data_IF_263522366259
#
_entry.id   IF_263522366259
#
_cell.length_a   1.000
_cell.length_b   1.000
_cell.length_c   1.000
_cell.angle_alpha   90.00
_cell.angle_beta   90.00
_cell.angle_gamma   90.00
#
_symmetry.space_group_name_H-M   'P 1'
#
loop_
_entity.id
_entity.type
_entity.pdbx_description
1 polymer ?
#
# COMPACT_ATOMS: atom_id res chain seq x y z
N UNK A 1 20.75 15.73 -19.46
CA UNK A 1 21.00 15.78 -18.28
C UNK A 1 20.16 14.58 -17.40
N UNK A 2 20.68 13.63 -17.24
CA UNK A 2 20.02 12.74 -16.79
C UNK A 2 20.31 12.83 -15.34
N UNK A 3 18.41 12.94 -14.84
CA UNK A 3 18.93 12.84 -13.00
C UNK A 3 18.90 12.15 -12.18
N UNK A 4 19.93 12.24 -11.21
CA UNK A 4 20.45 11.30 -10.22
C UNK A 4 19.46 10.59 -10.09
N UNK A 5 19.76 8.98 -10.41
CA UNK A 5 18.56 8.04 -10.08
C UNK A 5 19.88 7.35 -8.75
N UNK A 6 18.40 7.49 -7.89
CA UNK A 6 18.80 7.13 -6.39
C UNK A 6 18.18 7.31 -5.14
N UNK A 7 18.10 6.98 -4.17
CA UNK A 7 17.19 7.11 -2.79
C UNK A 7 17.40 8.92 -2.38
N UNK A 8 18.86 8.93 -2.60
CA UNK A 8 19.25 10.41 -2.15
C UNK A 8 18.27 11.57 -3.01
N UNK A 9 18.37 11.36 -4.07
CA UNK A 9 17.60 11.93 -5.13
C UNK A 9 16.14 12.31 -4.56
N UNK A 10 15.70 10.40 -4.90
CA UNK A 10 14.54 10.51 -4.33
C UNK A 10 13.84 11.39 -3.32
N UNK A 11 14.66 11.06 -1.96
CA UNK A 11 14.17 11.66 -0.45
C UNK A 11 14.73 13.17 -1.45
N UNK A 12 15.37 14.15 -1.51
CA UNK A 12 15.22 15.19 -2.21
C UNK A 12 14.16 15.70 -2.60
N UNK A 13 13.81 15.24 -3.95
CA UNK A 13 12.55 15.71 -4.44
C UNK A 13 11.06 15.30 -3.34
N UNK A 14 11.32 14.24 -2.33
CA UNK A 14 10.02 14.33 -1.48
C UNK A 14 10.17 15.11 -0.43
N UNK A 15 11.01 15.96 0.02
CA UNK A 15 11.29 16.64 1.23
C UNK A 15 10.79 18.04 0.13
N UNK A 16 11.41 18.44 -1.05
CA UNK A 16 10.84 20.14 -1.89
C UNK A 16 9.19 20.08 -1.84
N UNK A 17 8.65 18.73 -2.24
CA UNK A 17 7.34 18.45 -2.56
C UNK A 17 6.17 18.87 -0.94
N UNK A 18 7.09 18.37 -0.04
CA UNK A 18 6.57 18.76 1.32
C UNK A 18 6.84 19.79 2.09
N UNK A 19 7.51 21.02 1.56
CA UNK A 19 8.38 21.84 1.88
C UNK A 19 8.75 22.36 3.17
N UNK A 20 9.76 20.59 2.99
CA UNK A 20 10.70 20.03 4.35
C UNK A 20 12.17 20.07 4.16
N UNK A 21 12.71 21.29 5.02
CA UNK A 21 14.56 21.42 5.05
C UNK A 21 15.34 20.66 5.74
N UNK A 22 16.03 20.33 5.53
CA UNK A 22 17.16 19.25 6.29
C UNK A 22 16.90 19.72 8.01
N UNK A 23 16.90 20.75 8.21
CA UNK A 23 16.92 21.50 9.38
C UNK A 23 15.24 20.71 10.35
N UNK A 24 14.62 20.89 9.74
CA UNK A 24 12.94 20.35 10.14
C UNK A 24 13.33 18.53 10.26
N UNK A 25 13.91 18.28 9.22
CA UNK A 25 13.82 16.82 9.20
C UNK A 25 14.59 16.16 10.03
N UNK A 26 16.10 16.61 10.39
CA UNK A 26 16.60 15.99 11.54
C UNK A 26 16.10 16.19 12.89
N UNK A 27 15.27 17.40 13.06
CA UNK A 27 14.58 17.54 14.33
C UNK A 27 13.22 16.58 14.49
N UNK A 28 13.02 16.42 13.28
CA UNK A 28 12.05 14.82 13.18
C UNK A 28 12.67 13.82 13.47
N UNK A 29 13.78 13.30 12.68
CA UNK A 29 14.19 11.63 12.89
C UNK A 29 14.93 12.03 14.03
N UNK A 30 15.30 12.97 14.56
CA UNK A 30 16.03 12.61 16.34
C UNK A 30 17.57 12.15 15.36
N UNK A 31 18.15 12.48 14.20
CA UNK A 31 19.59 11.84 14.09
C UNK A 31 20.32 13.39 13.43
N UNK A 32 21.60 13.76 13.42
CA UNK A 32 22.84 14.51 13.08
C UNK A 32 22.16 14.70 11.37
N UNK A 33 22.30 15.89 11.13
CA UNK A 33 22.14 16.67 10.28
C UNK A 33 23.12 16.71 9.10
N UNK A 34 24.52 15.73 9.30
CA UNK A 34 25.71 14.83 8.28
C UNK A 34 24.98 13.71 8.26
N UNK A 35 24.19 12.65 8.69
CA UNK A 35 23.78 11.58 8.25
C UNK A 35 22.73 11.25 7.19
N UNK A 36 21.53 12.70 7.53
CA UNK A 36 20.93 13.14 6.10
C UNK A 36 21.72 13.72 4.82
N UNK A 37 22.59 14.60 5.42
CA UNK A 37 23.51 15.04 4.21
C UNK A 37 24.33 13.55 3.27
N UNK A 38 24.56 13.09 3.89
CA UNK A 38 25.18 11.74 3.60
C UNK A 38 24.01 11.15 2.59
N UNK A 39 23.29 10.92 3.16
CA UNK A 39 22.18 9.79 2.33
C UNK A 39 21.25 10.89 0.84
N UNK A 40 21.61 12.21 1.29
CA UNK A 40 20.78 12.95 0.38
C UNK A 40 22.07 13.10 -1.08
N UNK A 41 23.55 12.70 -0.39
CA UNK A 41 24.77 12.60 -1.47
C UNK A 41 25.16 11.70 -2.16
N UNK A 42 24.14 10.46 -1.58
CA UNK A 42 24.06 9.18 -1.94
C UNK A 42 24.66 7.97 -1.76
N UNK A 43 24.85 8.49 -0.01
CA UNK A 43 25.29 7.15 0.89
C UNK A 43 24.46 6.67 0.97
N UNK A 44 24.12 5.09 0.92
CA UNK A 44 23.36 3.68 1.36
C UNK A 44 22.67 4.76 2.86
N UNK A 45 21.72 4.60 3.12
CA UNK A 45 20.97 4.51 4.55
C UNK A 45 21.04 3.71 5.32
N UNK A 46 21.43 4.07 6.66
CA UNK A 46 21.23 2.21 7.88
C UNK A 46 19.84 1.77 8.11
N UNK A 47 19.85 0.85 8.58
CA UNK A 47 18.88 0.25 8.65
C UNK A 47 17.49 1.19 9.84
N UNK A 48 18.68 1.13 10.97
CA UNK A 48 18.43 3.03 11.80
C UNK A 48 17.10 3.98 10.89
N UNK A 49 18.09 4.64 10.09
CA UNK A 49 17.87 5.97 9.71
C UNK A 49 16.76 5.84 8.89
N UNK A 50 16.36 4.64 8.25
CA UNK A 50 15.38 4.15 7.19
C UNK A 50 14.04 4.04 8.25
N UNK A 51 13.91 3.83 9.48
CA UNK A 51 12.79 3.40 9.99
C UNK A 51 12.60 5.11 11.18
N UNK A 52 13.73 5.53 11.12
CA UNK A 52 13.31 7.28 11.35
C UNK A 52 12.72 7.87 10.37
N UNK A 53 13.34 8.04 9.37
CA UNK A 53 12.53 8.45 7.98
C UNK A 53 11.27 8.05 7.83
N UNK A 54 11.03 7.21 7.40
CA UNK A 54 9.29 6.41 7.43
C UNK A 54 8.36 6.88 8.03
N UNK A 55 8.95 7.23 9.88
CA UNK A 55 7.91 7.69 10.80
C UNK A 55 7.85 9.42 10.96
N UNK A 56 8.85 9.71 10.22
CA UNK A 56 8.92 11.36 10.51
C UNK A 56 8.19 11.68 9.08
N UNK A 57 8.44 10.93 7.87
CA UNK A 57 7.63 11.26 6.81
C UNK A 57 6.39 10.84 6.66
N UNK A 58 5.56 10.16 7.48
CA UNK A 58 4.15 9.46 7.52
C UNK A 58 4.38 8.03 6.72
N UNK A 59 5.58 7.56 6.35
CA UNK A 59 5.35 6.53 5.51
C UNK A 59 5.37 5.17 6.03
N UNK A 60 5.06 4.03 5.82
CA UNK A 60 5.19 3.10 6.15
C UNK A 60 7.18 2.14 6.14
N UNK A 61 7.03 1.79 7.18
CA UNK A 61 9.09 1.55 7.51
C UNK A 61 9.63 0.37 5.77
N UNK A 62 8.27 -0.75 5.57
CA UNK A 62 8.23 -1.54 4.86
C UNK A 62 8.76 -0.61 3.71
N UNK A 63 7.80 0.27 3.31
CA UNK A 63 7.86 1.10 1.73
C UNK A 63 9.31 1.52 1.62
N UNK A 64 9.98 2.54 2.90
CA UNK A 64 11.00 3.18 2.36
C UNK A 64 12.36 2.33 2.33
N UNK A 65 11.85 1.00 3.16
CA UNK A 65 13.05 -0.18 2.60
C UNK A 65 13.08 -0.08 1.53
N UNK A 66 12.14 -0.72 0.73
CA UNK A 66 11.77 -0.80 -0.78
C UNK A 66 12.49 -0.17 -1.60
N UNK A 67 11.91 1.19 -1.27
CA UNK A 67 12.27 2.80 -1.93
C UNK A 67 14.00 2.98 -1.62
N UNK A 68 14.56 2.73 -0.84
CA UNK A 68 16.07 2.42 -0.94
C UNK A 68 16.66 1.73 -1.82
N UNK A 69 16.44 0.74 -1.93
CA UNK A 69 16.00 -0.33 -2.68
C UNK A 69 17.58 -1.48 -1.43
N UNK A 70 16.79 -1.66 0.17
CA UNK A 70 17.68 -2.19 1.43
C UNK A 70 16.76 -3.25 1.44
N UNK A 71 17.52 -4.42 1.76
CA UNK A 71 17.00 -5.34 2.18
C UNK A 71 15.74 -5.36 3.14
N UNK A 72 14.64 -5.66 2.99
CA UNK A 72 12.71 -5.59 3.92
C UNK A 72 13.70 -6.51 5.17
N UNK A 73 13.30 -6.04 6.47
CA UNK A 73 13.99 -7.15 7.74
C UNK A 73 12.71 -7.94 7.21
N UNK A 74 12.54 -9.64 7.85
CA UNK A 74 11.84 -10.55 7.97
C UNK A 74 10.35 -10.09 8.80
N UNK A 75 10.85 -9.37 10.01
CA UNK A 75 9.88 -8.79 10.91
C UNK A 75 8.78 -7.64 10.08
N UNK A 76 9.42 -7.13 9.56
CA UNK A 76 8.10 -5.66 8.40
C UNK A 76 7.46 -6.96 7.06
N UNK A 77 7.97 -8.05 7.12
CA UNK A 77 7.15 -8.82 6.21
C UNK A 77 5.74 -8.99 6.55
N UNK A 78 4.81 -9.49 5.61
CA UNK A 78 3.46 -10.21 6.03
C UNK A 78 3.73 -11.07 6.97
N UNK A 79 2.97 -11.73 7.85
CA UNK A 79 3.18 -12.41 8.85
C UNK A 79 3.09 -14.23 7.97
N UNK A 80 1.54 -14.06 7.42
CA UNK A 80 1.84 -15.14 6.77
C UNK A 80 1.15 -14.80 4.73
N UNK A 81 1.35 -15.54 4.22
CA UNK A 81 1.97 -15.13 3.32
C UNK A 81 0.76 -15.97 2.21
N UNK A 82 0.31 -16.60 3.06
CA UNK A 82 -1.05 -18.00 2.80
C UNK A 82 -2.37 -16.55 3.44
N UNK A 83 -2.02 -16.37 3.73
CA UNK A 83 -3.43 -14.89 3.82
C UNK A 83 -3.39 -14.07 2.85
N UNK A 84 -3.01 -14.09 1.84
CA UNK A 84 -3.03 -13.14 0.24
C UNK A 84 -4.16 -13.55 -0.23
N UNK A 85 -4.69 -14.85 0.00
CA UNK A 85 -5.97 -14.91 -0.59
C UNK A 85 -7.13 -14.47 0.24
N UNK A 86 -7.11 -14.04 1.07
CA UNK A 86 -8.41 -13.71 2.07
C UNK A 86 -7.91 -11.58 1.66
N UNK A 87 -6.85 -11.67 1.98
CA UNK A 87 -6.73 -10.13 1.90
C UNK A 87 -7.61 -8.98 1.07
N UNK A 88 -7.48 -9.54 -0.07
CA UNK A 88 -8.94 -9.01 -1.24
C UNK A 88 -10.58 -8.93 -0.85
N UNK A 89 -10.52 -9.98 -0.07
CA UNK A 89 -11.98 -9.98 0.05
C UNK A 89 -12.03 -9.08 1.17
N UNK A 90 -11.10 -9.13 1.96
CA UNK A 90 -11.70 -7.76 3.56
C UNK A 90 -11.88 -6.38 2.89
N UNK A 91 -11.27 -6.98 1.89
CA UNK A 91 -11.15 -5.22 1.75
C UNK A 91 -12.57 -4.97 0.56
N UNK A 92 -12.58 -5.72 -0.20
CA UNK A 92 -13.89 -6.27 -0.64
C UNK A 92 -15.43 -5.82 -0.19
N UNK A 93 -15.27 -6.20 0.87
CA UNK A 93 -16.57 -6.44 1.64
C UNK A 93 -16.26 -5.34 2.78
N UNK A 94 -14.84 -4.65 3.08
CA UNK A 94 -15.01 -4.17 3.95
C UNK A 94 -15.50 -2.65 3.41
N UNK A 95 -15.57 -2.37 1.96
CA UNK A 95 -15.85 -1.08 1.17
C UNK A 95 -17.12 -0.70 1.47
N UNK A 96 -17.80 -1.67 1.36
CA UNK A 96 -19.30 -1.88 1.15
C UNK A 96 -19.97 -1.95 2.44
N UNK A 97 -19.00 -1.33 3.61
CA UNK A 97 -19.35 -1.24 4.50
C UNK A 97 -19.80 -0.08 5.88
N UNK A 98 -20.38 0.46 6.17
CA UNK A 98 -20.13 1.71 6.65
C UNK A 98 -19.40 2.25 7.38
N UNK A 99 -19.21 3.51 7.42
CA UNK A 99 -17.81 4.16 8.01
C UNK A 99 -17.78 3.28 9.95
N UNK A 100 -18.74 3.11 10.41
CA UNK A 100 -18.94 2.40 12.00
C UNK A 100 -18.42 1.20 11.41
N UNK A 101 -19.01 0.39 10.58
CA UNK A 101 -18.91 -1.03 10.40
C UNK A 101 -17.50 -1.25 10.14
N UNK A 102 -16.66 -0.10 9.23
CA UNK A 102 -15.43 -0.20 9.01
C UNK A 102 -14.77 -0.01 10.28
N UNK A 103 -14.89 0.70 10.98
CA UNK A 103 -13.93 1.13 12.15
C UNK A 103 -14.10 -0.33 13.46
N UNK A 104 -15.04 -0.68 12.90
CA UNK A 104 -15.79 -2.28 13.70
C UNK A 104 -14.65 -3.39 13.40
N UNK A 105 -14.75 -3.62 11.87
CA UNK A 105 -13.39 -4.71 11.21
C UNK A 105 -12.30 -4.35 11.82
N UNK A 106 -11.84 -2.96 11.97
CA UNK A 106 -10.72 -2.46 11.68
C UNK A 106 -10.53 -2.77 13.49
N UNK A 107 -11.20 -2.44 14.22
CA UNK A 107 -10.98 -2.84 15.87
C UNK A 107 -11.04 -4.24 16.26
N UNK A 108 -11.68 -5.31 15.20
CA UNK A 108 -11.44 -6.86 15.30
C UNK A 108 -10.14 -7.24 14.65
N UNK A 109 -9.82 -6.51 13.84
CA UNK A 109 -8.41 -7.05 13.45
C UNK A 109 -6.93 -6.80 13.99
N UNK A 110 -7.39 -5.52 14.64
CA UNK A 110 -6.45 -4.92 15.88
C UNK A 110 -6.25 -5.74 17.33
N UNK A 111 -7.74 -6.50 17.64
CA UNK A 111 -7.60 -7.14 18.59
C UNK A 111 -7.53 -8.88 18.30
N UNK A 112 -7.19 -9.54 17.70
CA UNK A 112 -7.02 -10.42 17.09
C UNK A 112 -5.23 -10.79 17.80
N UNK A 113 -5.03 -12.10 18.36
CA UNK A 113 -3.67 -12.14 19.01
C UNK A 113 -3.03 -12.26 17.81
N UNK A 114 -1.21 -11.88 18.39
CA UNK A 114 -0.51 -11.71 17.19
C UNK A 114 -0.28 -13.34 16.98
N UNK A 115 0.05 -13.80 16.13
CA UNK A 115 0.14 -15.63 15.98
C UNK A 115 1.69 -15.53 15.90
N UNK A 116 2.57 -17.04 16.26
CA UNK A 116 4.00 -17.01 15.09
C UNK A 116 3.51 -17.20 14.28
N UNK A 117 4.86 -16.66 13.57
CA UNK A 117 5.07 -16.67 12.08
C UNK A 117 5.27 -18.45 11.80
N UNK A 118 4.93 -18.82 10.53
CA UNK A 118 4.97 -19.80 10.14
C UNK A 118 6.75 -19.96 9.22
N UNK A 119 7.07 -21.40 9.87
CA UNK A 119 8.04 -21.44 9.85
C UNK A 119 8.97 -21.91 8.12
N UNK A 120 7.75 -21.83 7.50
CA UNK A 120 7.98 -21.93 5.80
C UNK A 120 6.89 -21.19 5.53
N UNK A 121 7.36 -20.23 4.66
CA UNK A 121 6.40 -19.16 4.15
C UNK A 121 6.85 -19.61 2.29
N UNK A 122 5.64 -19.64 1.60
CA UNK A 122 5.69 -19.32 0.47
C UNK A 122 5.05 -18.19 -0.34
N UNK A 123 6.70 -17.45 -0.55
CA UNK A 123 6.24 -16.12 -1.52
C UNK A 123 5.64 -16.03 -2.23
N UNK A 124 4.57 -14.79 -1.68
CA UNK A 124 3.48 -15.00 -2.94
C UNK A 124 4.19 -14.35 -4.38
N UNK A 125 3.91 -15.44 -5.28
CA UNK A 125 4.14 -15.35 -7.01
C UNK A 125 3.71 -14.21 -7.59
N UNK A 126 4.59 -13.49 -7.64
CA UNK A 126 4.47 -12.28 -8.53
C UNK A 126 5.36 -12.21 -9.67
N UNK A 127 6.09 -12.97 -9.68
CA UNK A 127 7.16 -12.88 -10.99
C UNK A 127 8.38 -12.17 -10.43
N UNK A 128 9.73 -12.04 -11.18
CA UNK A 128 10.51 -11.16 -11.18
C UNK A 128 10.75 -9.52 -11.47
N UNK A 129 10.94 -8.85 -10.19
CA UNK A 129 10.38 -7.61 -10.18
C UNK A 129 11.54 -6.73 -10.96
N UNK A 130 11.59 -5.68 -12.04
CA UNK A 130 12.53 -4.76 -11.67
C UNK A 130 12.84 -3.39 -11.49
N UNK A 131 13.59 -3.03 -11.49
CA UNK A 131 14.26 -2.09 -10.63
C UNK A 131 13.69 -0.41 -11.07
N UNK A 132 12.59 -0.61 -11.86
CA UNK A 132 11.81 0.53 -12.33
C UNK A 132 11.23 1.49 -11.32
N UNK A 133 10.31 2.33 -11.41
CA UNK A 133 9.36 2.78 -10.58
C UNK A 133 8.35 2.16 -10.05
N UNK A 134 7.69 1.26 -11.91
CA UNK A 134 6.54 0.08 -11.27
C UNK A 134 6.97 -0.76 -10.56
N UNK A 135 8.38 -1.44 -10.84
CA UNK A 135 9.00 -2.25 -10.04
C UNK A 135 8.62 -2.36 -8.55
N UNK A 136 8.88 -0.98 -8.24
CA UNK A 136 9.30 -0.25 -6.82
C UNK A 136 7.73 -0.51 -5.99
N UNK A 137 6.62 -0.02 -6.93
CA UNK A 137 5.53 0.44 -6.60
C UNK A 137 4.83 -1.02 -5.86
N UNK A 138 4.63 -2.14 -6.95
CA UNK A 138 4.35 -3.56 -6.80
C UNK A 138 5.43 -3.84 -5.80
N UNK A 139 5.99 -3.77 -5.83
CA UNK A 139 7.15 -4.99 -4.35
C UNK A 139 6.43 -4.12 -3.25
N UNK A 140 6.53 -2.52 -2.89
CA UNK A 140 5.56 -2.16 -2.21
C UNK A 140 4.47 -2.40 -1.78
N UNK A 141 3.25 -3.20 -2.39
CA UNK A 141 1.77 -3.40 -2.87
C UNK A 141 2.01 -5.19 -2.63
N UNK A 142 3.29 -5.69 -2.97
CA UNK A 142 3.62 -7.33 -2.04
C UNK A 142 3.65 -7.10 -0.64
N UNK A 143 4.28 -6.19 -0.32
CA UNK A 143 4.29 -5.80 1.20
C UNK A 143 3.08 -6.06 2.16
N UNK A 144 2.11 -5.55 1.25
CA UNK A 144 0.07 -5.38 1.77
C UNK A 144 -0.01 -6.93 1.54
N UNK A 145 0.60 -7.58 1.26
CA UNK A 145 0.04 -9.50 1.13
C UNK A 145 -0.46 -9.65 -0.03
N UNK A 146 -0.98 -8.86 -1.12
CA UNK A 146 -1.42 -8.98 -2.43
C UNK A 146 -1.13 -9.53 -3.50
N UNK A 147 -1.03 -10.51 -4.03
CA UNK A 147 -0.60 -11.21 -4.90
C UNK A 147 -1.25 -10.13 -6.50
N UNK A 148 -0.82 -10.64 -7.49
CA UNK A 148 -1.51 -9.91 -8.55
C UNK A 148 -2.71 -9.73 -8.81
N UNK A 149 -3.47 -10.80 -8.61
CA UNK A 149 -4.98 -11.37 -8.73
C UNK A 149 -5.29 -10.72 -7.27
N UNK A 150 -5.18 -10.61 -6.70
CA UNK A 150 -5.56 -9.89 -5.14
C UNK A 150 -5.38 -8.54 -5.12
N UNK A 151 -3.59 -8.14 -6.25
CA UNK A 151 -3.93 -6.35 -6.58
C UNK A 151 -5.47 -6.21 -7.50
N UNK A 152 -5.52 -6.91 -8.46
CA UNK A 152 -6.29 -6.39 -9.68
C UNK A 152 -8.11 -6.35 -8.94
N UNK A 153 -8.34 -7.29 -8.61
CA UNK A 153 -9.17 -7.25 -7.75
C UNK A 153 -9.76 -6.25 -6.44
N UNK A 154 -8.63 -5.85 -5.62
CA UNK A 154 -8.66 -4.59 -5.06
C UNK A 154 -8.67 -3.50 -5.27
N UNK A 155 -8.07 -2.99 -6.29
CA UNK A 155 -8.44 -1.81 -7.39
C UNK A 155 -9.51 -1.65 -7.62
N UNK A 156 -10.29 -3.01 -8.36
CA UNK A 156 -11.07 -2.61 -9.35
C UNK A 156 -12.67 -2.16 -8.23
N UNK A 157 -11.91 -2.54 -6.80
CA UNK A 157 -13.04 -1.97 -5.73
C UNK A 157 -12.96 -0.59 -4.91
N UNK A 158 -12.07 -0.19 -4.97
CA UNK A 158 -10.83 1.05 -4.61
C UNK A 158 -11.03 2.19 -5.33
N UNK A 159 -10.58 2.15 -6.52
CA UNK A 159 -10.18 2.67 -7.61
C UNK A 159 -11.42 2.52 -8.39
N UNK A 160 -11.13 3.79 -9.82
CA UNK A 160 -11.93 3.24 -10.75
C UNK A 160 -11.01 2.56 -11.79
N UNK A 161 -10.23 2.38 -11.36
CA UNK A 161 -8.88 1.26 -11.97
C UNK A 161 -9.67 -0.54 -12.14
N UNK A 162 -9.96 -0.70 -13.73
CA UNK A 162 -10.05 -2.02 -14.09
C UNK A 162 -8.91 -2.40 -14.93
N UNK A 163 -7.89 -3.45 -14.39
CA UNK A 163 -6.80 -3.94 -15.76
C UNK A 163 -6.94 -5.35 -14.68
N UNK A 164 -6.43 -5.90 -15.88
CA UNK A 164 -6.06 -7.54 -15.85
C UNK A 164 -4.61 -7.77 -15.02
N UNK A 165 -5.11 -8.50 -14.18
CA UNK A 165 -3.78 -9.08 -12.72
C UNK A 165 -1.88 -9.55 -13.81
N UNK A 166 -2.35 -9.58 -15.00
CA UNK A 166 -1.02 -9.90 -15.66
C UNK A 166 -0.89 -8.42 -16.40
N UNK A 167 -1.30 -7.40 -16.45
CA UNK A 167 -0.73 -5.94 -16.74
C UNK A 167 -0.10 -5.38 -15.21
N UNK A 168 -0.36 -5.50 -14.28
CA UNK A 168 0.04 -5.12 -13.11
C UNK A 168 1.28 -5.90 -12.88
N UNK A 169 1.64 -7.28 -13.80
CA UNK A 169 2.75 -8.39 -13.51
C UNK A 169 3.91 -7.23 -14.88
N UNK A 170 3.19 -6.77 -15.94
CA UNK A 170 3.89 -6.20 -16.43
C UNK A 170 4.63 -4.67 -16.46
N UNK A 171 3.78 -4.05 -14.96
CA UNK A 171 4.33 -3.06 -14.59
C UNK A 171 5.43 -3.31 -13.82
N UNK A 172 5.00 -4.17 -12.86
CA UNK A 172 5.84 -4.69 -12.27
C UNK A 172 7.51 -5.13 -12.77
N UNK A 173 7.29 -6.30 -13.98
CA UNK A 173 7.80 -6.36 -14.90
C UNK A 173 9.07 -5.31 -15.05
N UNK A 174 8.68 -4.38 -15.30
CA UNK A 174 8.98 -3.11 -16.36
C UNK A 174 8.83 -3.24 -17.98
N UNK A 175 7.85 -3.95 -18.43
CA UNK A 175 7.56 -4.21 -19.94
C UNK A 175 6.38 -3.63 -19.91
N UNK A 176 5.63 -2.75 -18.87
CA UNK A 176 4.65 -1.38 -19.04
C UNK A 176 4.92 -1.06 -18.41
N UNK A 177 5.14 1.06 -19.00
CA UNK A 177 5.02 2.08 -18.18
C UNK A 177 4.15 2.26 -16.76
N UNK A 178 4.32 3.14 -15.93
CA UNK A 178 3.40 3.40 -14.90
C UNK A 178 3.04 4.49 -15.37
N UNK A 179 1.66 4.78 -15.46
CA UNK A 179 0.98 5.75 -15.63
C UNK A 179 0.76 6.97 -14.82
N UNK A 180 -0.04 8.00 -14.93
CA UNK A 180 -0.13 9.26 -13.60
C UNK A 180 -1.62 8.57 -13.11
N UNK A 181 -2.06 8.27 -13.88
CA UNK A 181 -3.44 7.18 -13.57
C UNK A 181 -3.17 6.05 -12.33
N UNK A 182 -2.26 5.18 -12.70
CA UNK A 182 -1.91 4.62 -12.10
C UNK A 182 -1.24 4.69 -10.80
N UNK A 183 -0.67 5.57 -10.79
CA UNK A 183 0.04 6.35 -9.35
C UNK A 183 -0.90 6.58 -8.79
N UNK A 184 -1.99 7.11 -8.94
CA UNK A 184 -3.03 7.74 -8.16
C UNK A 184 -4.08 6.71 -7.47
N UNK A 185 -3.98 5.43 -8.39
CA UNK A 185 -4.79 4.79 -7.76
C UNK A 185 -3.90 3.37 -6.60
N UNK A 186 -2.40 3.37 -7.19
CA UNK A 186 -1.57 2.39 -6.22
C UNK A 186 -1.33 3.68 -4.87
N UNK A 187 -1.49 5.21 -4.99
CA UNK A 187 -1.38 6.07 -4.19
C UNK A 187 -2.39 5.95 -2.74
N UNK A 188 -3.27 5.37 -3.14
CA UNK A 188 -4.95 5.18 -2.52
C UNK A 188 -4.56 3.74 -2.15
N UNK A 189 -4.24 2.88 -2.49
CA UNK A 189 -4.32 1.93 -2.18
C UNK A 189 -2.85 1.19 -1.09
N UNK A 190 -1.98 2.13 -1.64
CA UNK A 190 -0.81 1.97 -0.52
C UNK A 190 -1.18 2.97 1.01
N UNK A 191 -2.28 4.06 0.75
CA UNK A 191 -1.94 5.04 1.96
C UNK A 191 -1.14 6.29 1.69
N UNK A 192 -0.70 6.23 0.37
CA UNK A 192 0.28 6.98 0.33
C UNK A 192 -0.39 8.44 -0.32
N UNK A 193 -0.10 9.60 0.29
CA UNK A 193 -0.60 11.00 -0.62
C UNK A 193 -0.25 10.62 -2.01
N UNK A 194 -0.99 10.90 -3.11
CA UNK A 194 -0.35 10.92 -4.71
C UNK A 194 0.24 11.83 -5.22
N UNK A 195 0.63 12.46 -4.12
CA UNK A 195 1.85 13.91 -5.16
C UNK A 195 3.26 13.17 -4.13
N UNK A 196 3.06 12.75 -3.29
CA UNK A 196 4.45 12.14 -3.10
C UNK A 196 4.56 10.71 -3.39
N UNK A 197 3.54 9.93 -4.04
CA UNK A 197 3.99 9.05 -4.42
C UNK A 197 4.42 9.47 -6.50
N UNK A 198 3.84 10.98 -6.82
CA UNK A 198 4.56 10.82 -8.19
C UNK A 198 5.49 11.15 -7.90
N UNK A 199 6.10 12.21 -6.97
CA UNK A 199 7.86 12.27 -6.52
C UNK A 199 8.50 11.02 -6.58
N UNK A 200 8.34 10.47 -5.76
CA UNK A 200 8.94 8.90 -5.35
C UNK A 200 9.09 7.71 -6.62
N UNK A 201 8.03 8.37 -8.11
CA UNK A 201 8.03 7.68 -8.83
C UNK A 201 8.96 7.85 -10.00
N UNK A 202 9.15 9.49 -9.64
CA UNK A 202 8.78 10.63 -10.69
C UNK A 202 8.26 10.50 -12.37
N UNK A 203 6.65 10.20 -11.78
CA UNK A 203 5.60 10.15 -12.85
C UNK A 203 5.25 11.67 -12.64
N UNK A 204 5.22 12.43 -13.21
CA UNK A 204 4.32 13.51 -12.55
C UNK A 204 2.39 13.43 -12.91
N UNK A 205 2.04 14.19 -12.47
CA UNK A 205 0.38 13.60 -12.81
C UNK A 205 -0.09 14.97 -13.01
N UNK A 206 -0.55 14.71 -14.01
CA UNK A 206 -1.36 15.49 -15.44
C UNK A 206 -2.06 16.68 -14.23
N UNK A 207 -2.94 16.40 -13.59
CA UNK A 207 -3.77 17.19 -12.31
C UNK A 207 -3.79 16.85 -11.11
N UNK A 208 -4.29 18.19 -10.34
CA UNK A 208 -3.89 17.61 -8.99
C UNK A 208 -4.91 16.65 -8.88
N UNK A 209 -4.28 15.46 -7.72
CA UNK A 209 -5.06 14.49 -7.30
C UNK A 209 -6.76 14.96 -6.28
N UNK A 210 -7.48 14.46 -6.97
CA UNK A 210 -8.58 15.23 -5.80
C UNK A 210 -8.50 14.23 -4.66
N UNK A 211 -9.29 14.51 -3.63
CA UNK A 211 -9.17 14.11 -2.50
C UNK A 211 -9.61 12.62 -2.06
N UNK A 212 -8.65 11.41 -1.60
CA UNK A 212 -9.16 10.22 -1.38
C UNK A 212 -10.41 10.37 -0.61
N UNK A 213 -11.31 8.89 -1.62
CA UNK A 213 -12.53 8.90 -0.89
C UNK A 213 -11.87 8.28 0.54
N UNK A 214 -13.01 8.28 1.84
CA UNK A 214 -12.97 7.90 2.70
C UNK A 214 -13.06 6.14 3.17
N UNK A 215 -13.65 5.60 1.70
CA UNK A 215 -13.66 4.01 1.73
C UNK A 215 -12.30 4.08 1.29
N UNK A 216 -11.35 4.19 0.56
CA UNK A 216 -10.30 4.18 0.20
C UNK A 216 -9.25 4.11 1.23
N UNK A 217 -9.37 5.64 1.93
CA UNK A 217 -8.85 5.25 3.16
C UNK A 217 -8.75 4.42 3.92
N UNK A 218 -10.10 4.09 4.12
CA UNK A 218 -10.04 3.05 5.19
C UNK A 218 -9.86 1.60 4.84
N UNK A 219 -10.00 1.62 3.40
CA UNK A 219 -9.42 0.01 2.32
C UNK A 219 -7.45 0.19 2.65
N UNK A 220 -7.02 1.53 2.50
CA UNK A 220 -5.28 1.42 2.37
C UNK A 220 -5.49 0.78 4.34
N UNK A 221 -6.08 1.05 4.95
CA UNK A 221 -5.61 1.13 6.77
C UNK A 221 -6.32 -0.74 6.91
N UNK A 222 -7.17 -0.93 6.31
CA UNK A 222 -7.98 -2.42 6.13
C UNK A 222 -6.63 -3.61 5.99
N UNK A 223 -6.17 -3.00 4.37
CA UNK A 223 -4.99 -3.97 3.93
C UNK A 223 -4.07 -3.89 4.89
N UNK A 224 -3.51 -2.82 5.02
CA UNK A 224 -2.00 -2.64 6.02
C UNK A 224 -2.02 -3.42 7.13
N UNK A 225 -3.30 -3.14 8.26
CA UNK A 225 -3.42 -4.36 9.48
C UNK A 225 -3.87 -5.76 9.16
N UNK A 226 -4.34 -6.07 7.83
CA UNK A 226 -4.51 -7.09 7.48
C UNK A 226 -3.28 -8.29 7.15
N UNK A 227 -2.21 -7.68 7.07
CA UNK A 227 -0.79 -7.83 6.71
C UNK A 227 -0.27 -8.94 8.05
N UNK A 228 -0.83 -8.52 8.94
CA UNK A 228 -0.37 -9.27 10.56
C UNK A 228 -1.33 -10.83 11.01
N UNK A 229 -2.42 -10.95 9.95
CA UNK A 229 -3.36 -11.84 10.40
C UNK A 229 -2.43 -13.07 9.40
N UNK A 230 -2.90 -14.50 10.24
CA UNK A 230 -2.43 -15.89 9.67
C UNK A 230 -3.81 -15.85 8.61
N UNK A 231 -3.48 -17.14 7.96
CA UNK A 231 -4.35 -17.41 7.17
C UNK A 231 -5.78 -17.69 7.06
N UNK A 232 -5.45 -18.43 8.47
CA UNK A 232 -6.53 -19.14 9.18
C UNK A 232 -7.38 -17.46 10.10
N UNK A 233 -6.87 -16.83 10.61
CA UNK A 233 -7.27 -15.36 11.11
C UNK A 233 -7.52 -14.69 9.65
N UNK A 234 -7.22 -14.06 8.85
CA UNK A 234 -7.71 -13.61 7.86
C UNK A 234 -8.88 -14.08 6.85
N UNK A 235 -8.63 -15.81 6.89
CA UNK A 235 -10.25 -16.15 6.33
C UNK A 235 -11.20 -15.67 7.32
N UNK A 236 -11.15 -15.62 8.75
CA UNK A 236 -12.38 -15.42 9.54
C UNK A 236 -12.40 -13.91 9.41
N UNK A 237 -11.47 -13.05 9.56
CA UNK A 237 -12.11 -11.24 9.32
C UNK A 237 -12.57 -11.56 8.06
N UNK A 238 -12.24 -12.15 6.95
CA UNK A 238 -13.31 -11.86 5.43
C UNK A 238 -14.31 -12.42 5.33
N UNK A 239 -14.91 -13.76 6.21
CA UNK A 239 -16.09 -14.21 6.20
C UNK A 239 -16.87 -13.05 7.27
N UNK A 240 -16.70 -12.76 8.38
CA UNK A 240 -17.31 -11.66 9.47
C UNK A 240 -17.69 -10.36 8.66
N UNK A 241 -16.45 -9.77 7.87
CA UNK A 241 -16.58 -8.70 7.09
C UNK A 241 -17.68 -8.50 6.03
N UNK A 242 -17.78 -10.43 5.32
CA UNK A 242 -19.34 -10.66 4.41
C UNK A 242 -20.82 -10.32 5.28
N UNK A 243 -20.66 -11.02 6.64
CA UNK A 243 -21.64 -11.03 6.98
C UNK A 243 -22.11 -9.79 7.84
N UNK A 244 -21.07 -8.75 7.97
CA UNK A 244 -21.78 -7.18 8.40
C UNK A 244 -22.55 -6.91 7.26
N UNK A 245 -22.05 -7.21 5.90
CA UNK A 245 -22.50 -6.90 4.94
C UNK A 245 -24.22 -6.16 4.76
N UNK A 246 -24.68 -4.97 4.57
CA UNK A 246 -26.03 -4.99 4.05
C UNK A 246 -26.87 -6.04 3.32
N UNK A 247 -27.91 -6.45 3.53
CA UNK A 247 -28.60 -7.31 2.71
C UNK A 247 -28.93 -6.50 1.46
N UNK A 248 -28.81 -6.98 0.47
CA UNK A 248 -29.01 -5.88 -0.71
C UNK A 248 -31.10 -5.79 -0.72
N UNK A 249 -31.62 -4.48 -0.61
CA UNK A 249 -32.98 -4.46 -0.78
C UNK A 249 -33.28 -5.11 -1.76
N UNK A 250 -33.94 -6.51 -1.53
CA UNK A 250 -34.51 -6.47 -2.65
C UNK A 250 -36.32 -6.28 -3.03
N UNK A 251 -35.39 -5.14 -3.46
CA UNK A 251 -36.92 -3.95 -4.63
C UNK A 251 -37.76 -4.89 -5.46
N UNK A 252 -38.05 -6.30 -5.28
CA UNK A 252 -39.19 -7.15 -6.07
C UNK A 252 -40.74 -6.72 -5.03
N UNK A 253 -41.40 -5.33 -4.93
CA UNK A 253 -42.12 -4.93 -4.87
C UNK A 253 -43.10 -5.00 -6.63
N UNK A 254 -42.97 -6.29 -6.99
CA UNK A 254 -44.55 -6.63 -7.78
C UNK A 254 -45.31 -5.85 -7.35
N UNK A 255 -46.21 -4.97 -7.34
CA UNK A 255 -47.17 -4.24 -7.53
C UNK A 255 -47.64 -4.85 -8.81
N UNK A 256 -48.21 -6.11 -8.40
CA UNK A 256 -49.31 -6.53 -9.81
C UNK A 256 -50.62 -6.99 -8.93
N UNK A 257 -50.89 -6.09 -8.08
CA UNK A 257 -52.50 -6.21 -7.92
C UNK A 257 -53.05 -4.63 -8.58
N UNK A 258 -53.77 -5.20 -9.60
CA UNK A 258 -54.56 -3.83 -9.67
C UNK A 258 -55.62 -4.50 -11.40
N UNK A 259 -56.71 -4.96 -11.06
CA UNK A 259 -58.28 -5.14 -12.02
C UNK A 259 -57.80 -5.84 -13.20
#
# INVERSE_FOLDING_TARGET
MTEPRGFGAMLVRLLENRGLGVPELTDRVGVKASDIRAVLAGVPPSAGLLRSLAAALGLHTVDMFVLAGAPVPDKLTPLDTGAARWAPSIVQDGVHLSAAGRRELLRLIRSLPQEERPSFLEPVRIGPLSDTPGGNVIRMLRHRNLSLSGLARTLAVVTPSYLAAATYGAIGGGRKELTPRLVMDFAALLGIDARDLSVVTGIALSEPPPPAAPEAVDAAVLLWEARRLSAAQARHVAELARAMRPEPRSHYCLDLAGS
#
